data_IF_526749438168
#
_entry.id   IF_526749438168
#
_cell.length_a   1.000
_cell.length_b   1.000
_cell.length_c   1.000
_cell.angle_alpha   90.00
_cell.angle_beta   90.00
_cell.angle_gamma   90.00
#
_symmetry.space_group_name_H-M   'P 1'
#
loop_
_entity.id
_entity.type
_entity.pdbx_description
1 polymer ?
#
# COMPACT_ATOMS: atom_id res chain seq x y z
N UNK A 1 48.97 -12.60 -61.17
CA UNK A 1 49.20 -13.68 -60.10
C UNK A 1 49.25 -12.94 -58.64
N UNK A 2 47.99 -13.13 -58.06
CA UNK A 2 48.44 -13.06 -56.29
C UNK A 2 47.02 -13.31 -56.15
N UNK A 3 46.81 -14.21 -55.52
CA UNK A 3 45.38 -14.48 -54.92
C UNK A 3 45.34 -13.99 -53.44
N UNK A 4 44.24 -12.77 -53.11
CA UNK A 4 44.44 -12.62 -51.84
C UNK A 4 42.90 -12.99 -51.85
N UNK A 5 43.38 -14.03 -50.17
CA UNK A 5 41.67 -14.70 -49.10
C UNK A 5 41.85 -13.49 -48.65
N UNK A 6 40.24 -13.71 -48.88
CA UNK A 6 39.70 -12.45 -47.57
C UNK A 6 38.59 -13.21 -46.49
N UNK A 7 39.36 -13.27 -45.45
CA UNK A 7 38.81 -13.70 -44.16
C UNK A 7 37.46 -12.83 -43.97
N UNK A 8 36.17 -13.62 -43.97
CA UNK A 8 34.87 -13.33 -42.82
C UNK A 8 35.55 -13.38 -41.50
N UNK A 9 35.77 -12.30 -40.61
CA UNK A 9 35.32 -11.96 -39.91
C UNK A 9 33.94 -12.16 -39.22
N UNK A 10 33.15 -13.09 -38.72
CA UNK A 10 31.36 -13.02 -38.45
C UNK A 10 31.55 -12.75 -36.95
N UNK A 11 31.60 -11.28 -36.86
CA UNK A 11 31.30 -11.03 -35.55
C UNK A 11 29.66 -11.51 -34.69
N UNK A 12 30.06 -12.20 -34.07
CA UNK A 12 28.58 -12.41 -33.11
C UNK A 12 28.87 -11.10 -32.19
N UNK A 13 27.54 -10.95 -32.72
CA UNK A 13 26.80 -9.58 -31.58
C UNK A 13 25.80 -10.91 -31.19
N UNK A 14 26.22 -11.39 -30.36
CA UNK A 14 24.54 -11.66 -29.59
C UNK A 14 23.74 -10.77 -28.79
N UNK A 15 23.14 -11.34 -28.58
CA UNK A 15 21.52 -10.43 -28.34
C UNK A 15 22.03 -9.98 -27.07
N UNK A 16 22.21 -8.26 -27.07
CA UNK A 16 22.09 -7.17 -26.51
C UNK A 16 20.86 -7.42 -25.59
N UNK A 17 20.87 -8.09 -24.30
CA UNK A 17 19.87 -8.59 -23.59
C UNK A 17 19.43 -7.29 -23.01
N UNK A 18 18.35 -6.10 -23.14
CA UNK A 18 17.97 -4.85 -22.99
C UNK A 18 17.02 -5.25 -21.72
N UNK A 19 17.86 -5.69 -20.59
CA UNK A 19 17.36 -5.61 -19.02
C UNK A 19 16.40 -4.34 -18.88
N UNK A 20 14.89 -4.88 -19.07
CA UNK A 20 14.04 -3.84 -18.55
C UNK A 20 14.63 -3.39 -17.29
N UNK A 21 15.10 -2.25 -17.11
CA UNK A 21 14.94 -1.32 -15.89
C UNK A 21 13.72 -0.90 -15.57
N UNK A 22 13.02 -1.55 -14.66
CA UNK A 22 11.84 -1.15 -14.39
C UNK A 22 12.66 -0.20 -13.57
N UNK A 23 12.23 1.10 -13.37
CA UNK A 23 12.76 1.77 -12.86
C UNK A 23 11.75 2.35 -11.54
N UNK A 24 11.87 0.90 -10.57
CA UNK A 24 11.01 1.46 -8.87
C UNK A 24 10.73 2.72 -9.01
N UNK A 25 9.39 3.20 -8.92
CA UNK A 25 9.25 4.57 -8.38
C UNK A 25 9.01 4.49 -7.49
N UNK A 26 9.93 5.06 -6.46
CA UNK A 26 9.45 5.27 -5.01
C UNK A 26 8.29 5.60 -4.76
N UNK A 27 7.81 4.66 -3.40
CA UNK A 27 6.58 5.14 -2.90
C UNK A 27 6.22 6.33 -2.72
N UNK A 28 4.90 6.44 -2.68
CA UNK A 28 4.68 7.57 -2.07
C UNK A 28 5.06 7.90 -0.75
N UNK A 29 4.87 9.37 -0.67
CA UNK A 29 5.51 9.90 0.87
C UNK A 29 4.04 9.03 2.21
N UNK A 30 2.81 9.02 1.95
CA UNK A 30 1.92 8.50 2.37
C UNK A 30 2.47 6.87 3.00
N UNK A 31 3.29 6.23 1.78
CA UNK A 31 2.71 5.03 2.39
C UNK A 31 3.99 4.59 3.57
N UNK A 32 4.85 5.60 3.73
CA UNK A 32 5.93 5.94 4.99
C UNK A 32 4.85 5.83 6.57
N UNK A 33 3.88 7.33 6.25
CA UNK A 33 2.98 7.51 7.11
C UNK A 33 2.31 5.76 7.58
N UNK A 34 1.68 5.28 6.50
CA UNK A 34 0.83 4.15 6.89
C UNK A 34 1.65 3.09 7.66
N UNK A 35 2.84 2.51 7.28
CA UNK A 35 3.69 1.53 8.47
C UNK A 35 3.98 2.16 9.47
N UNK A 36 3.60 3.90 9.44
CA UNK A 36 4.42 4.12 11.37
C UNK A 36 2.82 3.91 11.99
N UNK A 37 2.03 3.96 11.20
CA UNK A 37 0.67 4.26 11.83
C UNK A 37 0.64 2.65 12.31
N UNK A 38 0.37 1.98 11.63
CA UNK A 38 0.50 0.10 11.83
C UNK A 38 1.55 -0.57 12.88
N UNK A 39 2.90 0.05 13.14
CA UNK A 39 3.63 -0.27 13.95
C UNK A 39 3.48 0.52 15.41
N UNK A 40 3.13 1.35 15.11
CA UNK A 40 1.98 2.27 16.76
C UNK A 40 1.05 1.15 17.19
N UNK A 41 -0.27 0.91 15.80
CA UNK A 41 -1.00 0.30 16.40
C UNK A 41 -0.18 -1.15 16.83
N UNK A 42 0.33 -2.24 16.36
CA UNK A 42 1.28 -3.00 16.98
C UNK A 42 1.84 -2.93 18.37
N UNK A 43 2.10 -1.68 18.56
CA UNK A 43 3.01 -1.39 19.68
C UNK A 43 2.17 -1.02 20.82
N UNK A 44 0.78 -0.33 20.99
CA UNK A 44 -0.77 -0.03 21.52
C UNK A 44 -0.88 -1.49 22.05
N UNK A 45 -1.03 -2.58 21.22
CA UNK A 45 -1.62 -3.81 21.33
C UNK A 45 -0.94 -4.39 22.59
N UNK A 46 0.62 -4.09 22.51
CA UNK A 46 0.83 -4.19 23.84
C UNK A 46 0.88 -3.81 25.06
N UNK A 47 0.09 -2.57 25.12
CA UNK A 47 -0.13 -1.67 26.29
C UNK A 47 -1.23 -1.89 27.18
N UNK A 48 -1.74 -2.44 28.16
CA UNK A 48 -3.13 -2.80 28.46
C UNK A 48 -3.67 -1.59 28.87
N UNK A 49 -2.98 -0.48 28.96
CA UNK A 49 -3.49 1.18 29.35
C UNK A 49 -4.33 1.61 27.59
N UNK A 50 -3.88 1.15 26.41
CA UNK A 50 -3.93 1.81 25.26
C UNK A 50 -5.54 0.29 24.59
N UNK A 51 -6.62 1.32 25.05
CA UNK A 51 -7.70 0.03 24.87
C UNK A 51 -8.14 0.16 23.28
N UNK A 52 -8.23 -0.93 22.89
CA UNK A 52 -8.88 -0.80 21.39
C UNK A 52 -9.97 -0.24 21.42
N UNK A 53 -10.31 0.48 20.54
CA UNK A 53 -11.44 1.73 20.63
C UNK A 53 -12.07 1.27 18.75
N UNK A 54 -12.88 -0.04 18.77
CA UNK A 54 -13.56 -0.62 17.33
C UNK A 54 -14.63 0.10 17.06
N UNK A 55 -15.24 1.08 17.70
CA UNK A 55 -16.02 2.03 17.30
C UNK A 55 -15.87 3.02 16.19
N UNK A 56 -16.56 2.75 15.19
CA UNK A 56 -16.04 3.40 13.62
C UNK A 56 -17.31 3.87 13.20
N UNK A 57 -17.77 4.80 12.99
CA UNK A 57 -18.80 5.88 12.20
C UNK A 57 -18.44 6.57 10.94
N UNK A 58 -18.65 6.33 9.83
CA UNK A 58 -18.51 6.29 8.52
C UNK A 58 -18.75 7.72 8.47
N UNK A 59 -19.65 8.23 8.62
CA UNK A 59 -20.24 10.03 8.56
C UNK A 59 -19.78 10.84 9.55
N UNK A 60 -18.94 10.54 10.50
CA UNK A 60 -18.10 10.99 11.67
C UNK A 60 -17.20 11.28 11.33
N UNK A 61 -16.50 10.09 10.82
CA UNK A 61 -14.93 10.39 9.95
C UNK A 61 -14.92 11.17 8.73
N UNK A 62 -15.69 10.79 7.87
CA UNK A 62 -16.23 11.95 6.89
C UNK A 62 -16.28 13.36 6.75
N UNK A 63 -17.11 13.22 7.93
CA UNK A 63 -17.25 15.04 8.39
C UNK A 63 -15.92 15.86 9.01
N UNK A 64 -15.28 14.75 9.48
CA UNK A 64 -14.55 15.57 10.51
C UNK A 64 -12.92 15.37 9.56
N UNK A 65 -12.64 14.68 8.49
CA UNK A 65 -11.30 14.40 7.95
C UNK A 65 -11.47 14.34 6.44
N UNK A 66 -12.66 14.39 5.97
CA UNK A 66 -13.12 14.17 4.27
C UNK A 66 -12.70 13.15 3.75
N UNK A 67 -12.28 12.27 4.45
CA UNK A 67 -11.62 11.00 4.31
C UNK A 67 -13.05 9.87 3.99
N UNK A 68 -13.05 9.50 3.04
CA UNK A 68 -14.20 8.17 2.69
C UNK A 68 -13.41 7.07 2.78
N UNK A 69 -13.84 6.22 3.71
CA UNK A 69 -13.43 4.63 3.90
C UNK A 69 -13.61 3.90 3.48
N UNK A 70 -13.55 2.71 2.58
CA UNK A 70 -13.87 1.60 1.81
C UNK A 70 -15.00 0.82 2.56
N UNK A 71 -15.72 0.05 1.81
CA UNK A 71 -16.16 -1.18 2.64
C UNK A 71 -15.65 -2.20 3.05
N UNK A 72 -15.43 -2.49 4.04
CA UNK A 72 -14.75 -3.85 4.56
C UNK A 72 -15.61 -5.30 4.36
N UNK A 73 -14.63 -6.53 3.70
CA UNK A 73 -15.28 -7.88 3.35
C UNK A 73 -16.29 -7.95 4.80
N UNK A 74 -16.91 -9.29 4.39
CA UNK A 74 -17.54 -9.32 5.92
C UNK A 74 -16.80 -10.18 6.77
N UNK A 75 -15.84 -11.10 6.58
CA UNK A 75 -15.11 -11.43 7.07
C UNK A 75 -13.93 -10.99 8.33
N UNK A 76 -13.49 -9.30 7.86
CA UNK A 76 -12.87 -8.81 8.29
C UNK A 76 -13.63 -7.89 9.85
N UNK A 77 -13.03 -7.90 10.67
CA UNK A 77 -13.21 -7.78 11.76
C UNK A 77 -12.52 -6.23 12.28
N UNK A 78 -13.41 -4.87 12.50
CA UNK A 78 -12.31 -3.69 13.37
C UNK A 78 -12.18 -4.08 14.62
N UNK A 79 -10.89 -3.98 14.63
CA UNK A 79 -10.17 -3.80 16.67
C UNK A 79 -10.15 -2.51 16.88
N UNK A 80 -9.95 -1.75 16.30
CA UNK A 80 -9.12 -0.17 16.32
C UNK A 80 -9.01 0.78 15.48
N UNK A 81 -9.63 1.92 15.62
CA UNK A 81 -9.81 3.13 14.65
C UNK A 81 -8.91 4.42 15.39
N UNK A 82 -8.20 4.71 14.44
CA UNK A 82 -7.51 5.75 14.84
C UNK A 82 -7.22 7.07 14.37
N UNK A 83 -7.38 8.29 14.64
CA UNK A 83 -6.93 9.12 13.81
C UNK A 83 -5.29 9.71 14.30
N UNK A 84 -4.20 10.03 13.39
CA UNK A 84 -3.35 10.24 13.46
C UNK A 84 -3.05 11.28 12.69
N UNK A 85 -2.04 12.23 12.85
CA UNK A 85 -1.35 13.51 12.50
C UNK A 85 -0.43 12.62 11.52
N UNK A 86 -0.60 13.37 10.30
CA UNK A 86 0.77 13.28 9.11
C UNK A 86 0.95 14.69 8.36
N UNK A 87 1.85 14.76 7.69
CA UNK A 87 2.59 16.04 6.99
C UNK A 87 1.69 16.50 6.20
N UNK A 88 0.19 15.45 5.95
CA UNK A 88 -0.37 16.40 4.58
C UNK A 88 -1.78 16.17 5.53
N UNK A 89 -1.87 16.48 7.07
CA UNK A 89 -2.98 16.49 7.89
C UNK A 89 -3.44 15.54 8.53
N UNK A 90 -4.76 15.39 8.80
CA UNK A 90 -5.23 14.04 9.78
C UNK A 90 -5.46 12.76 8.45
N UNK A 91 -5.10 11.79 9.07
CA UNK A 91 -4.93 10.78 8.14
C UNK A 91 -6.25 9.22 9.34
N UNK A 92 -6.70 8.39 9.03
CA UNK A 92 -7.06 7.45 9.60
C UNK A 92 -6.78 6.07 9.58
N UNK A 93 -6.25 5.42 10.52
CA UNK A 93 -5.92 4.15 10.64
C UNK A 93 -6.84 3.50 11.10
N UNK A 94 -7.48 2.17 10.80
CA UNK A 94 -8.10 1.36 11.03
C UNK A 94 -7.85 -0.10 11.00
N UNK A 95 -7.66 -0.50 12.56
CA UNK A 95 -6.77 -1.96 12.32
C UNK A 95 -7.61 -3.21 12.51
N UNK A 96 -7.62 -3.81 11.62
CA UNK A 96 -8.68 -4.98 10.96
C UNK A 96 -7.97 -6.23 11.12
N UNK A 97 -8.59 -7.60 11.96
CA UNK A 97 -8.51 -8.75 12.01
C UNK A 97 -8.85 -9.27 10.79
N UNK A 98 -8.20 -10.16 10.14
CA UNK A 98 -8.49 -11.00 9.25
C UNK A 98 -8.15 -12.81 9.27
N UNK A 99 -8.89 -13.46 8.63
CA UNK A 99 -8.48 -14.75 8.60
C UNK A 99 -7.55 -15.26 8.29
N UNK A 100 -6.90 -14.83 6.78
CA UNK A 100 -5.95 -14.77 6.25
C UNK A 100 -4.77 -14.56 6.31
N UNK A 101 -4.85 -12.73 6.54
CA UNK A 101 -3.25 -11.72 6.91
C UNK A 101 -3.84 -11.58 7.91
N UNK A 102 -4.03 -12.18 9.40
CA UNK A 102 -3.96 -11.65 10.40
C UNK A 102 -4.57 -10.11 10.54
N UNK A 103 -3.81 -9.36 11.19
CA UNK A 103 -3.98 -7.82 12.08
C UNK A 103 -3.50 -7.64 10.48
N UNK A 104 -4.20 -6.89 10.01
CA UNK A 104 -3.66 -5.75 8.99
C UNK A 104 -4.01 -4.09 9.18
N UNK A 105 -3.46 -3.09 9.20
CA UNK A 105 -4.37 -1.75 8.71
C UNK A 105 -4.20 -0.96 7.43
N UNK A 106 -5.49 -0.58 7.81
CA UNK A 106 -6.42 0.07 6.41
C UNK A 106 -6.18 1.67 6.91
N UNK A 107 -4.97 2.30 6.29
CA UNK A 107 -4.85 3.54 6.45
C UNK A 107 -5.27 4.17 5.56
N UNK A 108 -5.94 5.65 5.55
CA UNK A 108 -6.34 6.66 4.46
C UNK A 108 -5.71 8.30 4.79
N UNK A 109 -5.70 8.53 3.44
CA UNK A 109 -5.12 10.27 3.68
C UNK A 109 -5.35 10.75 2.83
N UNK A 110 -5.91 11.82 3.00
CA UNK A 110 -5.69 12.96 1.89
C UNK A 110 -4.35 13.90 1.32
N UNK A 111 -3.51 12.95 0.34
CA UNK A 111 -2.01 13.65 0.30
C UNK A 111 -1.99 14.76 -0.67
N UNK A 112 -3.45 15.53 -0.85
CA UNK A 112 -3.31 17.21 -1.68
C UNK A 112 -3.30 16.92 -2.74
N UNK A 113 -3.22 15.51 -3.51
CA UNK A 113 -3.71 15.67 -4.89
C UNK A 113 -4.86 14.65 -5.19
N UNK A 114 -5.33 15.29 -7.00
CA UNK A 114 -6.00 14.30 -7.07
C UNK A 114 -5.61 13.61 -7.86
N UNK A 115 -5.53 11.84 -7.84
CA UNK A 115 -4.89 11.10 -8.65
C UNK A 115 -5.47 9.67 -8.87
N UNK A 116 -5.64 8.79 -9.86
CA UNK A 116 -6.07 7.54 -9.93
C UNK A 116 -4.63 6.19 -10.02
N UNK A 117 -4.22 5.72 -9.31
CA UNK A 117 -3.03 5.00 -8.77
C UNK A 117 -4.25 3.26 -8.54
N UNK A 118 -3.59 2.33 -9.53
CA UNK A 118 -4.38 1.24 -9.27
C UNK A 118 -3.56 1.11 -8.13
N UNK A 119 -3.90 -0.27 -7.36
CA UNK A 119 -3.44 -1.26 -6.25
C UNK A 119 -1.82 -1.34 -6.87
N UNK A 120 -1.05 -1.15 -5.98
CA UNK A 120 0.30 -1.53 -5.54
C UNK A 120 1.21 -1.52 -5.13
N UNK A 121 1.84 -2.73 -4.80
CA UNK A 121 3.02 -3.04 -3.49
C UNK A 121 4.07 -2.29 -3.78
N UNK A 122 4.23 -1.77 -2.38
CA UNK A 122 5.60 -0.93 -2.13
C UNK A 122 6.49 -2.01 -1.99
N UNK A 123 7.62 -1.96 -2.34
CA UNK A 123 9.09 -2.97 -1.33
C UNK A 123 9.01 -2.50 0.21
N UNK A 124 9.05 -3.65 0.66
CA UNK A 124 9.06 -4.02 2.03
C UNK A 124 10.28 -4.83 2.50
N UNK A 125 10.62 -4.49 3.81
CA UNK A 125 11.40 -5.61 4.47
C UNK A 125 10.58 -6.73 5.28
N UNK A 126 9.98 -6.04 6.36
CA UNK A 126 9.24 -6.83 7.22
C UNK A 126 7.80 -6.49 7.70
N UNK A 127 7.63 -5.79 6.63
CA UNK A 127 5.98 -5.42 6.25
C UNK A 127 5.77 -4.81 5.00
N UNK A 128 4.63 -5.64 4.44
CA UNK A 128 4.11 -5.61 3.25
C UNK A 128 3.31 -3.98 3.41
N UNK A 129 3.11 -3.57 1.85
CA UNK A 129 2.52 -2.43 1.84
C UNK A 129 1.85 -2.35 0.92
N UNK A 130 0.49 -2.49 0.52
CA UNK A 130 -0.25 -2.67 -1.23
C UNK A 130 -1.27 -1.05 -0.89
N UNK A 131 -0.65 0.01 -1.81
CA UNK A 131 -1.62 1.01 -1.67
C UNK A 131 -2.35 0.83 -3.01
N UNK A 132 -3.30 2.50 -3.12
CA UNK A 132 -3.80 2.71 -4.08
C UNK A 132 -4.01 4.22 -3.80
N UNK A 133 -4.58 5.05 -4.53
CA UNK A 133 -5.36 6.77 -4.75
C UNK A 133 -6.33 6.52 -5.89
N UNK A 134 -8.00 6.28 -5.33
CA UNK A 134 -9.40 7.20 -6.01
C UNK A 134 -9.56 8.44 -5.90
N UNK A 135 -8.87 9.58 -6.31
CA UNK A 135 -9.55 11.00 -6.47
C UNK A 135 -8.67 11.64 -5.53
N UNK A 136 -9.48 12.30 -4.26
CA UNK A 136 -8.16 13.31 -3.10
C UNK A 136 -7.91 12.40 -2.27
N UNK A 137 -8.54 10.68 -2.07
CA UNK A 137 -7.80 9.88 -1.17
C UNK A 137 -7.19 8.79 -1.32
N UNK A 138 -5.81 8.73 -0.57
CA UNK A 138 -4.81 7.64 -1.35
C UNK A 138 -4.76 6.82 0.13
N UNK A 139 -4.82 5.36 -0.52
CA UNK A 139 -5.23 4.12 0.73
C UNK A 139 -4.08 3.26 1.16
N UNK A 140 -3.90 2.79 2.26
CA UNK A 140 -2.64 1.65 1.73
C UNK A 140 -3.14 0.69 2.85
N UNK A 141 -2.69 -0.49 2.76
CA UNK A 141 -3.01 -2.15 3.32
C UNK A 141 -2.10 -2.51 4.04
N UNK A 142 -1.63 -2.55 5.15
CA UNK A 142 0.17 -3.01 5.85
C UNK A 142 -0.22 -3.99 6.87
N UNK A 143 0.59 -4.55 6.51
CA UNK A 143 0.82 -5.89 7.18
C UNK A 143 2.02 -7.31 7.10
N UNK A 144 1.44 -7.94 7.85
CA UNK A 144 2.78 -9.05 7.72
C UNK A 144 2.59 -10.26 7.08
N UNK A 145 1.42 -9.91 6.23
CA UNK A 145 1.14 -10.79 4.92
C UNK A 145 1.93 -11.02 3.52
N UNK A 146 2.02 -11.64 2.47
CA UNK A 146 2.55 -11.69 1.90
C UNK A 146 2.04 -10.71 0.93
N UNK A 147 3.10 -9.83 -0.32
CA UNK A 147 2.91 -8.46 -1.15
C UNK A 147 1.62 -8.88 -1.97
N UNK A 148 1.21 -10.13 -2.78
CA UNK A 148 0.52 -10.60 -3.49
C UNK A 148 -1.06 -11.00 -2.42
N UNK A 149 -1.36 -11.34 -1.36
CA UNK A 149 -2.02 -11.53 -0.77
C UNK A 149 -3.00 -9.66 -0.46
N UNK A 150 -1.77 -9.03 0.27
CA UNK A 150 -2.03 -8.06 -0.03
C UNK A 150 -2.45 -6.94 -0.84
N UNK A 151 -2.22 -7.11 -1.63
CA UNK A 151 -2.68 -6.50 -3.19
C UNK A 151 -4.01 -7.02 -3.68
N UNK A 152 -4.53 -8.17 -3.46
CA UNK A 152 -5.89 -8.60 -3.65
C UNK A 152 -6.68 -7.77 -2.35
N UNK A 153 -6.09 -8.02 -1.76
CA UNK A 153 -6.87 -7.34 -0.34
C UNK A 153 -7.12 -5.47 -0.76
N UNK A 154 -6.40 -5.00 -1.32
CA UNK A 154 -6.28 -3.70 -1.70
C UNK A 154 -7.18 -3.93 -2.93
N UNK A 155 -7.19 -4.47 -4.18
CA UNK A 155 -7.84 -4.25 -4.97
C UNK A 155 -9.50 -4.50 -4.65
N UNK A 156 -9.96 -5.74 -3.44
CA UNK A 156 -11.40 -5.87 -3.26
C UNK A 156 -11.25 -4.36 -2.53
N UNK A 157 -11.22 -3.68 -1.60
CA UNK A 157 -11.43 -2.51 -1.42
C UNK A 157 -11.22 -1.36 -2.19
N UNK A 158 -10.60 -1.42 -3.10
CA UNK A 158 -10.75 -0.24 -4.19
C UNK A 158 -11.71 0.06 -4.86
N UNK A 159 -12.61 -1.46 -5.39
CA UNK A 159 -13.70 -1.77 -6.15
C UNK A 159 -14.85 -1.14 -5.30
N UNK A 160 -14.98 -1.25 -3.79
CA UNK A 160 -15.93 -0.65 -2.54
C UNK A 160 -16.32 0.43 -2.77
N UNK A 161 -15.37 1.56 -3.53
CA UNK A 161 -14.83 2.86 -3.68
C UNK A 161 -15.34 3.75 -4.54
N UNK A 162 -16.17 2.94 -5.62
CA UNK A 162 -16.86 3.11 -7.24
C UNK A 162 -19.21 2.77 -6.99
#
# INVERSE_FOLDING_TARGET
MLVAAGWLANGIFGPIAVTKVVASTQPPAYVEDAVRAHRTTLMRETMPSQREAPGYDADEIRAATAIVMPSLPDDWKIRDVQVYPSQFGPSVEMAVQTEDLGLVSLFAIRPGTFDVVKPTVAPADDISTAYFQIGEVAYAVVGRGDAGSLDRAAEKLARTLY
#
